data_IF_243935386053
#
_entry.id   IF_243935386053
#
_cell.length_a   1.000
_cell.length_b   1.000
_cell.length_c   1.000
_cell.angle_alpha   90.00
_cell.angle_beta   90.00
_cell.angle_gamma   90.00
#
_symmetry.space_group_name_H-M   'P 1'
#
loop_
_entity.id
_entity.type
_entity.pdbx_description
1 polymer ?
#
# COMPACT_ATOMS: atom_id res chain seq x y z
N UNK A 1 28.03 -63.99 -71.17
CA UNK A 1 28.31 -64.36 -70.00
C UNK A 1 28.43 -62.50 -69.44
N UNK A 2 27.43 -61.94 -68.90
CA UNK A 2 27.21 -60.32 -68.40
C UNK A 2 26.62 -60.66 -66.59
N UNK A 3 28.25 -60.31 -65.98
CA UNK A 3 27.92 -60.47 -63.98
C UNK A 3 27.35 -58.97 -63.97
N UNK A 4 26.22 -58.85 -63.03
CA UNK A 4 25.59 -57.99 -62.69
C UNK A 4 25.84 -57.65 -61.18
N UNK A 5 26.91 -56.70 -61.20
CA UNK A 5 27.34 -56.60 -59.54
C UNK A 5 26.52 -55.61 -59.23
N UNK A 6 25.51 -56.22 -58.14
CA UNK A 6 24.07 -55.56 -57.31
C UNK A 6 24.95 -54.67 -55.77
N UNK A 7 24.83 -53.34 -56.01
CA UNK A 7 25.79 -52.57 -55.62
C UNK A 7 24.05 -52.26 -54.34
N UNK A 8 24.88 -53.21 -53.17
CA UNK A 8 24.49 -52.46 -51.95
C UNK A 8 24.08 -51.38 -51.56
N UNK A 9 23.10 -50.86 -51.18
CA UNK A 9 22.49 -49.57 -50.75
C UNK A 9 22.18 -49.42 -49.42
N UNK A 10 22.78 -50.02 -48.05
CA UNK A 10 22.45 -50.23 -46.81
C UNK A 10 22.49 -49.52 -45.85
N UNK A 11 23.17 -48.60 -46.50
CA UNK A 11 23.74 -47.31 -45.49
C UNK A 11 22.85 -46.23 -45.96
N UNK A 12 21.80 -45.80 -46.72
CA UNK A 12 21.18 -44.87 -46.80
C UNK A 12 19.50 -45.01 -45.77
N UNK A 13 19.48 -46.52 -45.64
CA UNK A 13 18.28 -46.90 -44.64
C UNK A 13 18.52 -46.82 -43.44
N UNK A 14 19.30 -46.59 -42.97
CA UNK A 14 20.57 -46.68 -41.51
C UNK A 14 20.28 -45.23 -41.02
N UNK A 15 20.49 -44.13 -42.14
CA UNK A 15 20.83 -42.98 -41.91
C UNK A 15 18.81 -41.94 -41.86
N UNK A 16 18.39 -42.54 -42.56
CA UNK A 16 16.77 -42.02 -42.92
C UNK A 16 15.88 -42.73 -41.53
N UNK A 17 16.45 -43.83 -40.77
CA UNK A 17 15.56 -44.10 -39.49
C UNK A 17 16.83 -43.27 -38.32
N UNK A 18 17.82 -43.16 -38.57
CA UNK A 18 18.34 -42.13 -37.56
C UNK A 18 17.93 -40.89 -37.68
N UNK A 19 17.50 -40.49 -38.60
CA UNK A 19 16.74 -39.26 -38.66
C UNK A 19 15.19 -39.04 -38.38
N UNK A 20 14.61 -40.17 -38.50
CA UNK A 20 12.97 -40.45 -38.13
C UNK A 20 13.28 -40.49 -36.29
N UNK A 21 14.01 -41.10 -36.18
CA UNK A 21 14.21 -41.57 -34.33
C UNK A 21 14.44 -40.00 -33.88
N UNK A 22 15.64 -39.40 -34.22
CA UNK A 22 15.59 -37.79 -33.71
C UNK A 22 14.63 -37.02 -34.00
N UNK A 23 13.64 -36.72 -34.95
CA UNK A 23 12.74 -35.99 -35.29
C UNK A 23 11.31 -36.33 -34.26
N UNK A 24 11.43 -37.43 -34.09
CA UNK A 24 10.01 -38.62 -33.24
C UNK A 24 10.50 -37.80 -32.07
N UNK A 25 11.90 -38.27 -31.94
CA UNK A 25 12.27 -37.30 -30.24
C UNK A 25 11.94 -35.70 -29.89
N UNK A 26 12.59 -34.98 -30.98
CA UNK A 26 12.18 -33.85 -30.86
C UNK A 26 10.64 -33.26 -30.76
N UNK A 27 9.83 -34.46 -31.24
CA UNK A 27 8.38 -34.11 -31.76
C UNK A 27 7.52 -34.19 -30.21
N UNK A 28 8.69 -35.56 -29.45
CA UNK A 28 7.81 -36.15 -28.28
C UNK A 28 8.05 -34.96 -26.98
N UNK A 29 9.37 -34.62 -27.16
CA UNK A 29 10.32 -33.82 -26.25
C UNK A 29 9.28 -32.27 -26.06
N UNK A 30 8.97 -32.01 -27.20
CA UNK A 30 8.03 -30.26 -27.54
C UNK A 30 6.56 -30.88 -27.06
N UNK A 31 5.72 -32.11 -27.29
CA UNK A 31 4.70 -32.16 -26.75
C UNK A 31 4.90 -32.69 -25.47
N UNK A 32 5.54 -32.99 -24.94
CA UNK A 32 5.38 -33.38 -23.10
C UNK A 32 6.02 -31.81 -22.19
N UNK A 33 6.90 -30.94 -23.54
CA UNK A 33 6.58 -29.62 -22.42
C UNK A 33 5.39 -29.01 -22.88
N UNK A 34 5.13 -28.69 -23.63
CA UNK A 34 3.48 -28.13 -24.16
C UNK A 34 2.73 -28.93 -23.00
N UNK A 35 2.56 -30.06 -22.99
CA UNK A 35 1.41 -30.50 -21.88
C UNK A 35 1.65 -29.90 -20.54
N UNK A 36 3.22 -30.13 -20.26
CA UNK A 36 3.87 -29.50 -18.89
C UNK A 36 3.16 -28.62 -18.81
N UNK A 37 3.33 -27.11 -19.63
CA UNK A 37 3.17 -25.89 -19.33
C UNK A 37 1.46 -25.57 -19.32
N UNK A 38 0.76 -26.75 -20.61
CA UNK A 38 -0.70 -26.59 -20.24
C UNK A 38 -1.23 -27.24 -18.41
N UNK A 39 -0.58 -28.12 -18.35
CA UNK A 39 -0.95 -28.23 -16.76
C UNK A 39 -0.21 -27.43 -15.88
N UNK A 40 1.07 -27.17 -15.94
CA UNK A 40 1.21 -25.83 -15.00
C UNK A 40 0.04 -24.57 -15.00
N UNK A 41 -0.51 -24.40 -16.14
CA UNK A 41 -1.10 -22.96 -16.45
C UNK A 41 -2.56 -23.71 -15.72
N UNK A 42 -3.28 -24.91 -15.98
CA UNK A 42 -4.10 -25.26 -15.64
C UNK A 42 -4.38 -25.46 -13.95
N UNK A 43 -3.54 -26.02 -13.14
CA UNK A 43 -2.89 -25.80 -11.83
C UNK A 43 -3.10 -24.19 -11.34
N UNK A 44 -2.55 -23.49 -12.11
CA UNK A 44 -2.40 -22.03 -11.47
C UNK A 44 -3.93 -21.15 -11.48
N UNK A 45 -4.70 -21.46 -12.77
CA UNK A 45 -5.66 -21.31 -12.87
C UNK A 45 -7.07 -21.41 -12.33
N UNK A 46 -7.10 -22.91 -11.34
CA UNK A 46 -7.53 -23.77 -10.87
C UNK A 46 -7.58 -23.05 -8.77
N UNK A 47 -5.96 -22.88 -8.71
CA UNK A 47 -5.45 -22.26 -7.21
C UNK A 47 -6.17 -20.35 -7.54
N UNK A 48 -5.83 -19.66 -8.72
CA UNK A 48 -5.73 -18.40 -8.13
C UNK A 48 -7.82 -18.12 -8.48
N UNK A 49 -8.47 -19.36 -8.85
CA UNK A 49 -10.04 -19.37 -8.69
C UNK A 49 -10.52 -19.80 -7.51
N UNK A 50 -9.70 -20.45 -6.66
CA UNK A 50 -10.28 -21.00 -5.71
C UNK A 50 -9.85 -20.03 -4.57
N UNK A 51 -8.87 -19.00 -4.57
CA UNK A 51 -8.12 -18.33 -3.64
C UNK A 51 -8.91 -17.08 -3.82
N UNK A 52 -9.45 -16.46 -4.96
CA UNK A 52 -10.40 -15.32 -5.13
C UNK A 52 -11.65 -14.97 -4.15
N UNK A 53 -12.53 -16.35 -4.36
CA UNK A 53 -13.46 -16.24 -3.31
C UNK A 53 -13.28 -16.34 -1.70
N UNK A 54 -11.43 -16.88 -1.37
CA UNK A 54 -11.66 -16.69 -0.26
C UNK A 54 -10.88 -15.44 0.43
N UNK A 55 -10.51 -15.10 -0.23
CA UNK A 55 -9.69 -13.29 -0.23
C UNK A 55 -10.99 -12.77 -0.70
N UNK A 56 -12.28 -12.80 -1.20
CA UNK A 56 -13.19 -11.69 -1.33
C UNK A 56 -14.14 -11.66 0.13
N UNK A 57 -13.82 -13.03 0.78
CA UNK A 57 -14.82 -13.21 2.00
C UNK A 57 -14.62 -12.47 2.79
N UNK A 58 -12.97 -12.65 3.30
CA UNK A 58 -12.41 -12.10 4.31
C UNK A 58 -12.32 -10.58 3.92
N UNK A 59 -12.29 -9.69 2.92
CA UNK A 59 -12.90 -8.31 2.69
C UNK A 59 -14.39 -8.09 2.85
N UNK A 60 -15.16 -9.20 2.83
CA UNK A 60 -16.33 -8.65 3.29
C UNK A 60 -16.54 -8.56 4.76
N UNK A 61 -15.76 -9.38 5.49
CA UNK A 61 -15.82 -9.95 6.79
C UNK A 61 -14.97 -8.71 7.32
N UNK A 62 -14.48 -8.25 6.78
CA UNK A 62 -13.63 -7.13 7.13
C UNK A 62 -14.85 -5.69 7.49
N UNK A 63 -15.30 -5.31 6.70
CA UNK A 63 -16.73 -4.46 5.95
C UNK A 63 -16.86 -4.46 6.97
N UNK A 64 -18.18 -5.59 7.30
CA UNK A 64 -18.70 -6.18 8.59
C UNK A 64 -17.99 -5.79 9.84
N UNK A 65 -16.83 -5.88 10.15
CA UNK A 65 -16.43 -5.65 11.20
C UNK A 65 -16.80 -4.30 11.63
N UNK A 66 -15.99 -3.18 10.34
CA UNK A 66 -16.03 -2.21 10.25
C UNK A 66 -17.51 -1.40 10.70
N UNK A 67 -18.87 -1.82 10.22
CA UNK A 67 -20.18 -1.95 10.48
C UNK A 67 -20.49 -2.12 11.80
N UNK A 68 -20.10 -3.12 12.19
CA UNK A 68 -20.20 -3.50 13.55
C UNK A 68 -19.86 -2.86 14.55
N UNK A 69 -18.52 -1.94 14.26
CA UNK A 69 -17.58 -1.00 15.36
C UNK A 69 -18.62 0.35 15.59
N UNK A 70 -19.50 0.87 14.17
CA UNK A 70 -20.84 1.46 13.99
C UNK A 70 -22.02 1.54 14.47
N UNK A 71 -22.00 0.32 15.37
CA UNK A 71 -22.97 -0.02 15.66
C UNK A 71 -23.51 0.75 17.24
N UNK A 72 -24.72 1.33 17.00
CA UNK A 72 -24.80 2.10 18.50
C UNK A 72 -24.92 0.99 19.41
N UNK A 73 -24.40 1.23 20.72
CA UNK A 73 -23.98 0.19 22.14
C UNK A 73 -25.46 0.46 22.59
N UNK A 74 -26.28 -0.89 23.43
CA UNK A 74 -27.22 -1.15 23.56
C UNK A 74 -27.39 0.30 25.04
N UNK A 75 -28.49 0.57 25.33
CA UNK A 75 -28.57 1.96 26.19
C UNK A 75 -28.85 1.11 27.63
N UNK A 76 -27.81 1.07 28.19
CA UNK A 76 -27.40 0.05 29.77
C UNK A 76 -26.15 -0.85 29.84
N UNK A 77 -25.56 -0.87 28.64
CA UNK A 77 -24.40 -1.51 28.60
C UNK A 77 -23.15 -0.37 29.49
N UNK A 78 -23.19 -0.42 30.63
CA UNK A 78 -22.24 0.10 31.33
C UNK A 78 -20.63 -0.91 30.48
N UNK A 79 -19.32 -0.24 30.14
CA UNK A 79 -18.52 -0.51 30.09
C UNK A 79 -18.05 -1.66 31.48
N UNK A 80 -17.97 -2.79 30.87
CA UNK A 80 -17.96 -3.73 32.05
C UNK A 80 -16.30 -2.83 32.71
N UNK A 81 -16.04 -2.41 33.86
CA UNK A 81 -15.35 -2.00 34.39
C UNK A 81 -14.76 -3.27 34.63
N UNK A 82 -12.86 -4.02 34.53
CA UNK A 82 -12.47 -4.49 34.69
C UNK A 82 -12.31 -4.51 36.49
N UNK A 83 -12.24 -5.55 37.52
CA UNK A 83 -12.15 -4.95 38.68
C UNK A 83 -10.83 -4.37 38.92
N UNK A 84 -9.82 -3.76 37.90
CA UNK A 84 -9.41 -2.76 38.00
C UNK A 84 -9.20 -1.51 37.99
N UNK A 85 -10.45 -1.11 37.29
CA UNK A 85 -10.33 0.23 37.27
C UNK A 85 -10.15 0.83 35.50
N UNK A 86 -10.02 -0.12 35.00
CA UNK A 86 -8.77 0.03 33.71
C UNK A 86 -10.25 0.19 32.43
N UNK A 87 -10.14 1.52 31.65
CA UNK A 87 -11.00 1.37 30.45
C UNK A 87 -10.57 1.06 29.61
N UNK A 88 -11.47 -0.10 29.62
CA UNK A 88 -11.37 -0.72 28.09
C UNK A 88 -10.89 0.24 26.77
N UNK A 89 -9.72 0.01 26.53
CA UNK A 89 -9.75 0.57 25.13
C UNK A 89 -10.67 -0.02 23.83
N UNK A 90 -10.88 1.02 22.98
CA UNK A 90 -11.74 0.10 21.63
C UNK A 90 -11.12 -1.35 21.29
N UNK A 91 -12.19 -1.60 21.23
CA UNK A 91 -11.65 -3.53 20.96
C UNK A 91 -10.85 -3.57 19.57
N UNK A 92 -10.90 -2.54 18.67
CA UNK A 92 -10.06 -2.69 17.44
C UNK A 92 -9.43 -0.87 17.24
N UNK A 93 -8.16 -0.91 17.50
CA UNK A 93 -7.56 -0.12 16.73
C UNK A 93 -7.22 0.01 14.80
N UNK A 94 -7.54 0.50 14.20
CA UNK A 94 -7.43 0.35 12.72
C UNK A 94 -6.24 1.12 12.00
N UNK A 95 -5.38 0.48 12.85
CA UNK A 95 -3.69 1.20 12.59
C UNK A 95 -2.72 0.16 11.96
N UNK A 96 -3.31 -1.05 11.45
CA UNK A 96 -3.00 -1.90 10.78
C UNK A 96 -2.56 -3.20 11.35
N UNK A 97 -2.68 -3.24 12.62
CA UNK A 97 -3.09 -4.26 13.61
C UNK A 97 -3.40 -5.78 13.00
N UNK A 98 -3.47 -6.82 12.98
CA UNK A 98 -3.86 -7.78 12.43
C UNK A 98 -5.39 -7.80 13.67
N UNK A 99 -6.46 -8.24 12.61
CA UNK A 99 -8.02 -7.77 13.24
C UNK A 99 -8.04 -9.99 13.24
N UNK A 100 -8.76 -9.50 14.35
CA UNK A 100 -9.58 -11.08 15.22
C UNK A 100 -10.73 -10.59 14.70
N UNK A 101 -11.27 -11.58 13.64
CA UNK A 101 -12.68 -10.95 12.67
C UNK A 101 -13.38 -11.84 13.69
N UNK A 102 -15.00 -11.48 13.59
CA UNK A 102 -15.98 -12.02 14.19
C UNK A 102 -16.36 -13.57 13.48
N UNK A 103 -16.08 -13.42 12.45
CA UNK A 103 -16.26 -14.97 11.57
C UNK A 103 -15.33 -14.91 11.16
N UNK A 104 -14.30 -15.91 11.88
CA UNK A 104 -12.97 -16.93 11.43
C UNK A 104 -12.64 -16.77 9.50
N UNK A 105 -11.84 -16.16 8.93
CA UNK A 105 -11.70 -16.44 7.64
C UNK A 105 -10.38 -18.05 7.06
N UNK A 106 -9.91 -18.22 6.76
CA UNK A 106 -8.89 -19.28 6.39
C UNK A 106 -8.28 -18.63 7.09
N UNK A 107 -7.49 -19.88 8.17
CA UNK A 107 -6.57 -19.38 9.14
C UNK A 107 -4.96 -18.50 8.32
N UNK A 108 -4.69 -18.83 7.34
CA UNK A 108 -3.59 -18.43 6.31
C UNK A 108 -3.80 -16.86 5.63
N UNK A 109 -5.10 -16.37 5.55
CA UNK A 109 -5.22 -15.10 5.44
C UNK A 109 -5.47 -13.90 7.04
N UNK A 110 -4.71 -12.78 6.64
CA UNK A 110 -4.23 -12.22 7.51
C UNK A 110 -5.21 -10.82 6.89
N UNK A 111 -5.99 -10.36 7.89
CA UNK A 111 -6.70 -9.11 7.73
C UNK A 111 -6.05 -7.61 8.50
N UNK A 112 -5.85 -6.45 7.73
CA UNK A 112 -5.27 -5.53 8.55
C UNK A 112 -6.20 -4.48 8.21
N UNK A 113 -6.65 -3.28 8.63
CA UNK A 113 -7.49 -1.75 8.75
C UNK A 113 -7.00 -0.64 9.35
N UNK A 114 -6.31 0.38 8.16
CA UNK A 114 -6.08 1.60 8.64
C UNK A 114 -6.90 2.54 8.39
N UNK A 115 -6.96 3.19 9.36
CA UNK A 115 -7.85 4.24 9.30
C UNK A 115 -7.41 5.46 8.63
N UNK A 116 -7.69 6.33 7.92
CA UNK A 116 -7.46 7.07 6.82
C UNK A 116 -6.95 8.84 7.65
N UNK A 117 -7.71 8.63 8.95
CA UNK A 117 -7.10 9.69 9.79
C UNK A 117 -5.57 9.59 10.44
N UNK A 118 -5.04 8.60 10.04
CA UNK A 118 -3.40 8.11 10.31
C UNK A 118 -3.17 8.82 9.10
N UNK A 119 -3.92 8.86 8.06
CA UNK A 119 -2.46 9.91 7.01
C UNK A 119 -2.72 11.42 6.56
N UNK A 120 -1.96 11.63 5.50
CA UNK A 120 -1.79 13.50 5.83
C UNK A 120 -2.84 13.25 4.19
N UNK A 121 -4.03 14.31 4.55
CA UNK A 121 -4.82 14.32 3.40
C UNK A 121 -4.45 15.80 2.35
N UNK A 122 -4.03 15.26 0.92
CA UNK A 122 -3.36 16.01 0.54
C UNK A 122 -4.64 16.76 -0.11
N UNK A 123 -6.28 16.70 -0.30
CA UNK A 123 -7.27 17.50 -0.47
C UNK A 123 -7.42 18.41 0.51
N UNK A 124 -6.69 18.40 1.79
CA UNK A 124 -7.34 19.11 3.02
C UNK A 124 -5.96 19.64 3.45
N UNK A 125 -4.47 19.50 2.86
CA UNK A 125 -3.34 19.64 3.50
C UNK A 125 -3.24 21.52 3.62
N UNK A 126 -3.47 22.14 4.80
CA UNK A 126 -2.91 23.99 4.51
C UNK A 126 -1.87 24.22 4.05
N UNK A 127 -1.70 24.95 2.72
CA UNK A 127 -0.73 25.79 1.95
C UNK A 127 0.76 25.63 3.18
N UNK A 128 0.44 26.31 4.28
CA UNK A 128 1.92 26.28 5.10
C UNK A 128 2.50 24.61 5.87
N UNK A 129 1.32 23.87 5.77
CA UNK A 129 1.90 22.57 6.00
C UNK A 129 2.52 21.69 4.81
N UNK A 130 2.10 22.51 3.45
CA UNK A 130 2.48 21.61 2.38
C UNK A 130 3.70 21.94 2.50
N UNK A 131 4.15 23.66 2.67
CA UNK A 131 5.67 24.08 2.85
C UNK A 131 6.68 23.53 3.57
N UNK A 132 5.86 23.29 5.05
CA UNK A 132 6.48 22.61 5.68
C UNK A 132 7.04 20.88 5.55
N UNK A 133 6.45 20.27 4.81
CA UNK A 133 6.14 18.61 4.18
C UNK A 133 7.26 18.95 3.29
N UNK A 134 7.46 19.72 2.20
CA UNK A 134 8.65 20.36 1.32
C UNK A 134 9.62 20.43 1.93
N UNK A 135 9.98 21.73 2.71
CA UNK A 135 11.40 21.69 3.53
C UNK A 135 11.99 20.60 3.90
N UNK A 136 11.15 19.74 4.80
CA UNK A 136 11.44 18.63 5.13
C UNK A 136 11.98 17.39 4.88
N UNK A 137 11.15 17.08 3.23
CA UNK A 137 12.07 16.11 2.30
C UNK A 137 13.46 16.94 1.59
N UNK A 138 13.47 18.04 1.79
CA UNK A 138 14.75 18.68 1.10
C UNK A 138 15.61 18.80 2.39
N UNK A 139 15.75 18.45 3.58
CA UNK A 139 16.85 18.56 4.61
C UNK A 139 16.30 19.43 5.53
N UNK A 140 14.92 19.54 5.67
CA UNK A 140 14.30 20.88 6.87
C UNK A 140 14.80 21.73 6.80
N UNK A 141 15.93 22.29 7.82
CA UNK A 141 16.74 23.54 8.22
C UNK A 141 17.61 24.21 7.19
N UNK A 142 18.59 22.82 6.37
CA UNK A 142 19.52 23.04 5.47
C UNK A 142 18.99 23.05 4.23
N UNK A 143 16.92 23.09 4.06
CA UNK A 143 16.71 23.23 2.44
C UNK A 143 17.00 24.49 2.07
N UNK A 144 17.18 24.11 0.81
CA UNK A 144 17.17 25.82 -0.09
C UNK A 144 15.72 26.21 -0.38
N UNK A 145 15.79 27.29 0.49
CA UNK A 145 14.67 28.31 -0.04
C UNK A 145 13.89 28.70 -1.50
N UNK A 146 14.47 28.91 -2.25
CA UNK A 146 14.19 29.04 -3.45
C UNK A 146 13.94 27.57 -3.94
N UNK A 147 14.55 26.12 -4.56
CA UNK A 147 13.36 24.97 -4.27
C UNK A 147 12.19 25.24 -3.99
N UNK A 148 12.17 25.27 -2.41
CA UNK A 148 11.00 25.17 -1.79
C UNK A 148 9.93 26.08 -2.40
N UNK A 149 10.67 27.03 -2.41
CA UNK A 149 9.21 27.99 -3.01
C UNK A 149 8.85 27.73 -4.50
N UNK A 150 9.58 27.47 -5.15
CA UNK A 150 9.28 26.84 -6.59
C UNK A 150 8.75 25.25 -6.40
N UNK A 151 8.61 24.62 -6.01
CA UNK A 151 7.65 23.37 -5.43
C UNK A 151 6.34 23.71 -5.01
N UNK A 152 6.71 24.82 -4.01
CA UNK A 152 4.86 25.40 -3.34
C UNK A 152 4.45 26.19 -4.50
N UNK A 153 5.06 26.75 -5.54
CA UNK A 153 4.38 27.50 -6.36
C UNK A 153 4.18 26.40 -7.30
N UNK A 154 4.24 25.43 -7.73
CA UNK A 154 3.89 24.36 -8.43
C UNK A 154 2.85 23.71 -8.06
N UNK A 155 2.81 23.60 -6.79
CA UNK A 155 1.28 22.65 -5.88
C UNK A 155 0.33 23.43 -5.86
N UNK A 156 0.89 25.05 -5.81
CA UNK A 156 -0.58 25.72 -6.15
C UNK A 156 -0.82 26.04 -7.01
N UNK A 157 -0.09 26.16 -8.25
CA UNK A 157 -0.84 26.37 -9.54
C UNK A 157 -1.41 25.09 -9.95
N UNK A 158 -1.06 23.75 -9.42
CA UNK A 158 -1.72 22.80 -9.68
C UNK A 158 -3.04 22.57 -9.27
N UNK A 159 -3.05 23.39 -7.63
CA UNK A 159 -4.49 23.12 -7.16
C UNK A 159 -5.51 24.65 -7.13
N UNK A 160 -5.57 25.29 -8.01
CA UNK A 160 -5.92 26.29 -8.12
C UNK A 160 -7.03 26.10 -9.25
N UNK A 161 -7.74 27.26 -9.80
CA UNK A 161 -8.89 27.07 -10.65
C UNK A 161 -8.88 28.05 -11.89
N UNK A 162 -7.18 28.19 -11.83
CA UNK A 162 -7.00 29.59 -12.97
C UNK A 162 -5.86 28.54 -13.84
N UNK A 163 -5.69 29.07 -14.72
CA UNK A 163 -4.34 29.08 -15.81
C UNK A 163 -3.16 29.98 -15.83
N UNK A 164 -3.54 31.00 -14.49
CA UNK A 164 -2.10 31.92 -14.71
C UNK A 164 -0.91 31.26 -13.60
N UNK A 165 -0.04 31.12 -14.10
CA UNK A 165 1.22 30.84 -13.71
C UNK A 165 1.66 31.63 -12.96
N UNK A 166 1.80 31.10 -11.45
CA UNK A 166 2.47 32.10 -9.84
C UNK A 166 3.84 32.06 -11.09
N UNK A 167 4.77 33.65 -9.86
CA UNK A 167 6.03 33.46 -9.54
C UNK A 167 6.97 32.22 -9.35
N UNK A 168 7.42 31.74 -10.33
CA UNK A 168 8.25 30.47 -10.02
C UNK A 168 7.31 28.70 -10.08
N UNK A 169 5.62 29.26 -10.92
CA UNK A 169 4.87 28.39 -10.50
C UNK A 169 4.67 27.02 -11.87
N UNK A 170 3.96 26.17 -12.29
CA UNK A 170 3.96 25.21 -13.31
C UNK A 170 2.63 25.01 -13.64
N UNK A 171 2.19 25.82 -15.05
CA UNK A 171 0.89 25.85 -15.59
C UNK A 171 0.67 25.11 -16.86
N UNK A 172 -0.11 25.10 -17.73
CA UNK A 172 -0.46 24.52 -18.52
C UNK A 172 0.46 24.00 -19.67
N UNK A 173 1.37 25.22 -20.16
CA UNK A 173 2.06 25.91 -20.56
C UNK A 173 3.69 24.86 -20.22
N UNK A 174 4.28 24.31 -18.99
CA UNK A 174 4.87 24.44 -18.73
C UNK A 174 4.68 22.16 -18.88
N UNK A 175 3.51 22.31 -18.74
CA UNK A 175 3.47 20.26 -18.88
C UNK A 175 2.93 20.35 -20.14
N UNK A 176 2.84 21.10 -21.01
CA UNK A 176 2.72 20.78 -22.77
C UNK A 176 3.37 21.05 -23.05
N UNK A 177 4.78 21.00 -22.80
CA UNK A 177 6.16 21.45 -22.96
C UNK A 177 7.28 20.06 -23.18
N UNK A 178 6.71 19.36 -21.96
CA UNK A 178 7.14 17.95 -21.55
C UNK A 178 7.08 16.98 -22.48
N UNK A 179 7.92 16.56 -23.11
CA UNK A 179 8.30 14.91 -23.67
C UNK A 179 7.07 13.99 -23.81
N UNK A 180 6.00 13.63 -22.62
CA UNK A 180 5.17 13.50 -22.34
C UNK A 180 3.81 14.35 -21.65
N UNK A 181 4.09 15.17 -22.74
CA UNK A 181 2.78 16.06 -22.55
C UNK A 181 1.42 15.98 -22.10
N UNK A 182 1.24 16.59 -20.92
CA UNK A 182 -0.25 16.89 -20.34
C UNK A 182 -0.90 17.77 -20.11
N UNK A 183 -2.17 18.35 -19.78
CA UNK A 183 -2.56 19.22 -19.38
C UNK A 183 -3.10 19.23 -17.73
N UNK A 184 -3.13 20.28 -17.27
CA UNK A 184 -3.82 20.40 -15.85
C UNK A 184 -5.08 20.61 -15.55
N UNK A 185 -5.47 19.77 -14.88
CA UNK A 185 -7.09 19.64 -14.32
C UNK A 185 -7.49 21.03 -14.08
N UNK A 186 -7.12 22.02 -13.81
CA UNK A 186 -7.42 22.87 -12.68
C UNK A 186 -8.45 22.71 -11.86
N UNK A 187 -8.13 22.12 -10.83
CA UNK A 187 -9.00 21.08 -10.05
C UNK A 187 -8.48 21.39 -8.34
N UNK A 188 -8.64 22.13 -7.84
CA UNK A 188 -8.21 22.31 -6.47
C UNK A 188 -8.06 20.87 -5.42
N UNK A 189 -9.20 20.27 -5.67
CA UNK A 189 -8.60 18.49 -5.33
C UNK A 189 -7.95 17.28 -6.34
N UNK A 190 -7.26 16.74 -5.60
CA UNK A 190 -6.44 15.61 -6.61
C UNK A 190 -7.91 14.34 -6.48
N UNK A 191 -8.11 13.75 -7.61
CA UNK A 191 -8.52 12.80 -7.79
C UNK A 191 -8.02 11.37 -7.38
N UNK A 192 -6.95 11.40 -7.62
CA UNK A 192 -5.84 9.84 -6.95
C UNK A 192 -4.43 10.35 -6.20
N UNK A 193 -4.35 9.75 -5.14
CA UNK A 193 -2.83 10.27 -4.69
C UNK A 193 -2.08 10.25 -5.64
N UNK A 194 -1.37 9.46 -6.25
CA UNK A 194 -0.20 8.82 -7.23
C UNK A 194 -0.76 10.48 -8.58
N UNK A 195 -1.38 11.42 -8.49
CA UNK A 195 -1.32 12.60 -9.41
C UNK A 195 -0.26 13.63 -8.43
N UNK A 196 -0.37 13.34 -7.30
CA UNK A 196 0.63 14.44 -7.04
C UNK A 196 2.20 14.23 -7.54
N UNK A 197 2.20 13.25 -8.00
CA UNK A 197 3.70 12.94 -9.11
C UNK A 197 3.74 13.58 -10.36
N UNK A 198 2.43 13.68 -10.80
CA UNK A 198 2.50 14.70 -11.98
C UNK A 198 2.99 16.05 -12.40
N UNK A 199 3.05 16.59 -10.52
CA UNK A 199 2.99 17.92 -10.11
C UNK A 199 4.79 18.44 -10.32
N UNK A 200 5.31 19.45 -11.05
CA UNK A 200 6.49 19.56 -11.07
C UNK A 200 7.42 19.25 -10.10
N UNK A 201 8.22 18.71 -10.19
CA UNK A 201 9.50 17.82 -8.76
C UNK A 201 9.08 17.63 -7.63
N UNK A 202 7.71 17.26 -7.75
CA UNK A 202 7.17 15.88 -6.55
C UNK A 202 7.45 14.42 -6.79
N UNK A 203 7.58 14.02 -8.20
CA UNK A 203 8.05 12.47 -8.09
C UNK A 203 9.73 12.18 -7.22
N UNK A 204 10.72 13.14 -7.90
CA UNK A 204 11.85 13.38 -7.16
C UNK A 204 11.64 13.62 -5.80
N UNK A 205 11.18 14.43 -5.24
CA UNK A 205 10.50 14.61 -3.75
C UNK A 205 10.59 13.82 -3.15
N UNK A 206 9.38 12.83 -3.93
CA UNK A 206 8.56 11.37 -2.95
C UNK A 206 8.94 10.32 -3.37
N UNK A 207 10.45 10.12 -4.02
CA UNK A 207 10.64 9.11 -4.30
C UNK A 207 10.66 8.03 -2.83
N UNK A 208 10.53 7.16 -3.27
CA UNK A 208 10.63 6.05 -2.21
C UNK A 208 9.58 5.99 -0.83
N UNK A 209 8.75 6.65 -0.89
CA UNK A 209 7.72 6.85 -0.03
C UNK A 209 6.65 5.87 -0.76
N UNK A 210 5.58 4.97 0.13
CA UNK A 210 4.69 4.47 -0.37
C UNK A 210 3.11 5.38 -0.15
N UNK A 211 3.08 5.49 -1.29
CA UNK A 211 1.68 6.85 -1.06
C UNK A 211 0.69 6.34 -0.55
N UNK A 212 0.23 5.05 -0.83
CA UNK A 212 -1.09 4.58 -0.38
C UNK A 212 -0.97 4.59 1.54
N UNK A 213 0.46 4.31 1.80
CA UNK A 213 0.10 4.38 3.27
C UNK A 213 0.52 6.13 3.99
N UNK A 214 0.94 6.62 3.61
CA UNK A 214 1.70 8.28 3.98
C UNK A 214 0.22 8.92 3.32
N UNK A 215 -0.29 8.96 2.20
CA UNK A 215 -1.26 10.37 2.14
C UNK A 215 -2.77 9.53 1.66
N UNK A 216 -4.03 10.47 2.12
CA UNK A 216 -5.10 10.13 1.39
C UNK A 216 -5.78 11.21 0.92
N UNK A 217 -6.98 11.14 -0.49
CA UNK A 217 -7.52 12.04 -0.90
C UNK A 217 -8.82 12.09 -0.32
N UNK A 218 -9.05 11.39 0.51
CA UNK A 218 -10.70 11.06 1.00
C UNK A 218 -10.70 11.66 2.52
N UNK A 219 -12.08 11.87 2.80
CA UNK A 219 -12.41 12.39 3.93
C UNK A 219 -12.60 13.92 4.06
N UNK A 220 -12.14 14.41 5.11
CA UNK A 220 -12.44 16.14 5.89
C UNK A 220 -11.05 15.98 7.15
N UNK A 221 -10.61 15.34 7.11
CA UNK A 221 -9.55 15.40 8.20
C UNK A 221 -8.31 16.09 7.61
N UNK A 222 -8.01 17.50 8.82
CA UNK A 222 -7.05 18.31 8.28
C UNK A 222 -5.59 17.89 9.54
N UNK A 223 -5.48 17.16 10.17
CA UNK A 223 -4.63 16.12 11.42
C UNK A 223 -4.72 15.50 11.28
N UNK A 224 -3.33 14.34 11.22
CA UNK A 224 -3.02 12.94 11.57
C UNK A 224 -3.02 12.46 12.86
N UNK A 225 -3.87 11.69 13.12
CA UNK A 225 -3.75 10.59 14.41
C UNK A 225 -2.45 9.99 14.66
N UNK A 226 -1.61 9.87 15.39
CA UNK A 226 -0.74 9.20 15.40
C UNK A 226 -1.10 8.17 16.10
N UNK A 227 -2.00 7.53 16.95
CA UNK A 227 -2.48 6.35 17.44
C UNK A 227 -2.52 5.42 16.02
N UNK A 228 -2.63 5.91 14.72
CA UNK A 228 -3.44 5.52 13.67
C UNK A 228 -2.28 5.58 12.16
N UNK A 229 -1.39 6.28 12.90
CA UNK A 229 -0.29 7.21 11.84
C UNK A 229 0.80 5.70 11.24
N UNK A 230 0.78 5.54 10.05
CA UNK A 230 1.54 5.26 9.82
C UNK A 230 3.06 5.43 9.37
N UNK A 231 3.98 4.63 9.92
CA UNK A 231 5.65 4.99 9.67
C UNK A 231 6.03 6.02 8.40
N UNK A 232 5.09 6.08 7.21
CA UNK A 232 5.47 6.29 6.16
C UNK A 232 4.93 7.91 5.99
N UNK A 233 3.52 7.60 7.10
CA UNK A 233 2.44 8.90 6.89
C UNK A 233 3.53 10.08 8.49
N UNK A 234 4.11 9.25 9.50
CA UNK A 234 4.85 10.30 10.17
C UNK A 234 6.15 10.51 9.93
N UNK A 235 6.65 10.02 8.86
CA UNK A 235 7.99 10.16 8.28
C UNK A 235 7.89 11.27 7.52
N UNK A 236 6.67 11.88 6.94
CA UNK A 236 6.73 13.11 6.66
C UNK A 236 6.46 14.31 7.06
N UNK A 237 5.95 14.53 8.71
CA UNK A 237 5.41 15.34 9.55
C UNK A 237 6.61 16.24 10.47
N UNK A 238 7.04 17.11 10.21
CA UNK A 238 7.88 17.92 10.74
C UNK A 238 8.36 17.91 12.29
N UNK A 239 9.16 17.90 12.81
CA UNK A 239 9.68 17.51 14.20
C UNK A 239 9.60 16.12 14.05
N UNK A 240 9.25 15.28 13.26
CA UNK A 240 9.54 14.19 13.94
C UNK A 240 10.61 13.67 13.35
N UNK A 241 11.75 12.81 13.65
CA UNK A 241 12.99 11.72 12.94
C UNK A 241 12.52 10.54 13.32
N UNK A 242 12.98 9.10 12.95
CA UNK A 242 13.27 8.21 13.43
C UNK A 242 13.40 7.78 14.55
N UNK A 243 13.88 8.31 15.78
CA UNK A 243 13.62 7.96 16.94
C UNK A 243 12.54 8.23 17.40
N UNK A 244 12.09 9.73 17.52
CA UNK A 244 10.74 10.01 18.02
C UNK A 244 9.75 9.20 17.40
N UNK A 245 9.81 8.87 15.92
CA UNK A 245 8.70 7.61 14.88
C UNK A 245 8.91 6.26 16.32
N UNK A 246 10.19 5.82 16.41
CA UNK A 246 9.88 4.82 16.90
C UNK A 246 9.21 4.85 18.99
N UNK A 247 9.69 5.40 19.30
CA UNK A 247 9.17 6.32 20.79
C UNK A 247 7.55 6.33 21.10
N UNK A 248 7.06 7.03 19.37
CA UNK A 248 5.61 6.91 19.48
C UNK A 248 5.20 5.81 19.16
N UNK A 249 5.51 4.91 18.11
CA UNK A 249 4.75 3.36 17.75
C UNK A 249 5.19 2.27 19.37
N UNK A 250 6.24 2.43 20.50
CA UNK A 250 6.31 2.32 20.96
C UNK A 250 5.21 2.27 22.10
N UNK A 251 4.95 3.38 22.52
CA UNK A 251 3.85 4.21 23.32
C UNK A 251 2.62 3.46 23.40
N UNK A 252 2.13 3.89 21.80
CA UNK A 252 0.92 3.41 21.62
C UNK A 252 0.82 2.00 21.52
N UNK A 253 1.87 1.17 21.72
CA UNK A 253 1.75 -0.01 21.55
C UNK A 253 1.10 -0.83 23.08
N UNK A 254 1.51 0.44 24.14
CA UNK A 254 1.11 0.15 25.70
C UNK A 254 -0.17 0.48 25.98
N UNK A 255 -0.21 2.27 25.18
CA UNK A 255 -1.48 3.32 25.52
C UNK A 255 -1.77 4.10 24.42
N UNK A 256 -3.43 4.17 24.50
CA UNK A 256 -3.46 5.33 23.14
C UNK A 256 -2.91 6.85 24.02
N UNK A 257 -2.32 7.71 22.92
CA UNK A 257 -2.52 8.78 23.28
C UNK A 257 -3.68 9.62 23.51
N UNK A 258 -4.23 10.37 24.72
CA UNK A 258 -5.24 10.90 24.35
C UNK A 258 -5.11 12.25 24.07
N UNK A 259 -4.17 12.64 24.26
CA UNK A 259 -4.23 14.37 24.47
C UNK A 259 -2.77 15.00 23.96
N UNK A 260 -2.62 16.32 23.45
CA UNK A 260 -1.38 16.92 22.79
C UNK A 260 -0.22 16.72 24.27
N UNK A 261 -0.57 16.58 25.70
CA UNK A 261 0.61 17.03 26.78
C UNK A 261 0.96 15.67 26.60
N UNK A 262 0.52 14.83 26.25
CA UNK A 262 0.89 13.31 26.48
C UNK A 262 2.02 12.95 25.63
N UNK A 263 1.85 13.61 24.13
CA UNK A 263 2.52 13.87 23.03
C UNK A 263 4.34 14.82 23.58
N UNK A 264 4.07 15.67 24.23
CA UNK A 264 5.07 16.61 25.06
C UNK A 264 5.60 16.17 26.29
N UNK A 265 4.89 14.64 26.59
CA UNK A 265 6.35 13.62 26.95
C UNK A 265 6.94 12.52 26.64
N UNK A 266 6.09 12.91 24.87
CA UNK A 266 7.44 11.72 23.84
C UNK A 266 8.34 12.87 23.33
N UNK A 267 7.64 13.31 22.87
CA UNK A 267 8.68 14.78 21.86
C UNK A 267 8.85 15.90 22.36
N UNK A 268 10.37 16.03 22.05
CA UNK A 268 10.79 17.05 22.65
C UNK A 268 10.04 18.92 22.55
N UNK A 269 9.95 19.81 23.25
CA UNK A 269 9.19 20.61 22.91
C UNK A 269 9.24 21.66 21.99
N UNK A 270 10.53 21.81 21.11
CA UNK A 270 11.60 22.31 19.95
C UNK A 270 10.32 21.46 18.59
N UNK A 271 10.38 20.24 19.10
CA UNK A 271 10.25 19.60 17.69
C UNK A 271 8.30 19.83 17.77
N UNK A 272 7.98 19.62 18.88
CA UNK A 272 6.34 20.14 19.16
C UNK A 272 6.11 21.36 18.98
N UNK A 273 6.56 22.41 18.47
CA UNK A 273 6.47 23.41 17.57
C UNK A 273 5.83 23.06 16.17
N UNK A 274 6.76 22.30 15.65
CA UNK A 274 6.76 22.08 13.88
C UNK A 274 5.14 20.84 14.31
N UNK A 275 5.46 20.18 14.78
CA UNK A 275 4.30 19.03 14.93
C UNK A 275 2.92 19.53 15.17
N UNK A 276 2.86 20.33 16.14
CA UNK A 276 1.66 20.61 16.63
C UNK A 276 0.45 21.40 15.96
N UNK A 277 0.63 21.70 14.58
CA UNK A 277 -0.41 22.30 13.84
C UNK A 277 -0.94 20.76 13.03
N UNK A 278 -0.06 19.52 12.84
CA UNK A 278 -0.76 18.23 12.01
C UNK A 278 -1.29 17.35 13.27
N UNK A 279 -1.03 17.29 14.05
CA UNK A 279 -1.98 16.29 14.80
C UNK A 279 -2.82 16.44 15.38
N UNK A 280 -3.72 15.61 16.05
CA UNK A 280 -5.23 15.34 16.11
C UNK A 280 -5.20 14.22 16.80
N UNK A 281 -6.80 13.79 17.49
CA UNK A 281 -7.36 12.06 17.79
C UNK A 281 -8.32 12.11 16.97
N UNK A 282 -8.98 12.89 15.97
CA UNK A 282 -9.98 12.56 15.18
C UNK A 282 -9.52 11.05 14.55
N UNK A 283 -11.01 10.67 14.60
CA UNK A 283 -10.62 9.23 13.61
C UNK A 283 -11.45 10.08 12.19
N UNK A 284 -11.46 8.92 11.17
CA UNK A 284 -12.44 9.21 9.71
C UNK A 284 -13.71 7.84 9.71
N UNK A 285 -14.26 8.27 8.23
CA UNK A 285 -15.07 7.02 8.06
C UNK A 285 -14.52 6.58 6.87
N UNK A 286 -13.23 6.51 6.62
CA UNK A 286 -12.19 5.96 5.22
C UNK A 286 -11.32 4.92 5.93
N UNK A 287 -11.45 3.70 5.26
CA UNK A 287 -10.19 3.04 5.76
C UNK A 287 -9.74 2.05 4.52
N UNK A 288 -8.46 2.25 4.75
CA UNK A 288 -7.76 0.98 3.58
C UNK A 288 -8.01 -0.15 4.13
N UNK A 289 -8.92 -1.57 3.58
CA UNK A 289 -8.66 -2.94 4.54
C UNK A 289 -7.69 -3.66 3.04
N UNK A 290 -6.66 -4.33 4.05
CA UNK A 290 -5.62 -4.91 3.53
C UNK A 290 -5.91 -6.77 3.44
N UNK A 291 -5.73 -7.57 2.38
CA UNK A 291 -6.12 -8.99 2.71
C UNK A 291 -4.77 -9.57 1.94
N UNK A 292 -4.34 -10.42 2.91
CA UNK A 292 -2.72 -11.31 2.29
C UNK A 292 -2.61 -12.05 2.72
N UNK A 293 -2.25 -13.06 2.14
CA UNK A 293 -1.55 -14.77 2.24
C UNK A 293 -0.10 -14.77 2.90
N UNK A 294 -0.28 -15.20 5.06
CA UNK A 294 0.50 -15.01 5.10
C UNK A 294 1.73 -16.44 4.87
N UNK A 295 2.85 -16.34 4.15
CA UNK A 295 3.56 -17.21 3.22
C UNK A 295 4.60 -16.91 4.33
N UNK A 296 4.27 -18.79 5.21
CA UNK A 296 5.73 -19.64 5.95
C UNK A 296 6.34 -19.83 5.10
N UNK A 297 7.71 -18.27 5.44
CA UNK A 297 8.86 -18.47 5.00
C UNK A 297 9.93 -19.72 5.44
N UNK A 298 9.79 -20.70 5.81
CA UNK A 298 10.11 -21.91 6.05
C UNK A 298 11.20 -22.58 4.51
N UNK A 299 10.83 -22.45 3.74
CA UNK A 299 11.23 -22.90 2.23
C UNK A 299 12.98 -22.43 2.29
N UNK A 300 13.96 -22.96 2.91
CA UNK A 300 15.38 -22.35 2.06
C UNK A 300 15.48 -22.23 0.93
N UNK A 301 14.66 -23.38 0.29
CA UNK A 301 14.77 -23.54 -1.13
C UNK A 301 14.26 -22.76 -2.06
N UNK A 302 13.03 -21.80 -1.59
CA UNK A 302 12.32 -20.62 -2.04
C UNK A 302 13.13 -19.28 -1.65
N UNK A 303 14.22 -19.05 -0.81
CA UNK A 303 14.76 -18.19 -1.05
C UNK A 303 16.51 -18.15 -2.15
N UNK A 304 16.80 -19.29 -1.59
CA UNK A 304 17.68 -19.42 -3.33
C UNK A 304 17.29 -19.47 -4.71
N UNK A 305 16.01 -20.02 -5.11
CA UNK A 305 15.04 -19.71 -5.91
C UNK A 305 15.08 -18.19 -6.42
N UNK A 306 14.77 -17.14 -5.32
CA UNK A 306 14.48 -16.21 -5.38
C UNK A 306 16.29 -15.37 -5.54
N UNK A 307 17.46 -15.00 -5.29
CA UNK A 307 18.23 -15.16 -5.40
C UNK A 307 18.42 -15.25 -6.90
N UNK A 308 18.80 -16.51 -7.42
CA UNK A 308 18.51 -16.74 -8.83
C UNK A 308 18.17 -16.28 -10.18
N UNK A 309 17.03 -15.73 -9.31
CA UNK A 309 15.67 -15.01 -10.54
C UNK A 309 16.22 -13.08 -10.29
N UNK A 310 16.28 -12.48 -11.12
CA UNK A 310 16.66 -11.17 -11.25
C UNK A 310 15.34 -10.18 -11.93
N UNK A 311 14.85 -10.94 -12.02
CA UNK A 311 13.15 -10.70 -12.39
C UNK A 311 12.16 -10.76 -10.91
N UNK A 312 12.82 -11.63 -9.95
CA UNK A 312 11.56 -12.20 -8.82
C UNK A 312 11.02 -11.10 -8.38
N UNK A 313 9.83 -10.68 -8.34
CA UNK A 313 8.87 -9.99 -7.80
C UNK A 313 9.26 -9.63 -6.29
N UNK A 314 9.28 -7.99 -5.82
CA UNK A 314 9.84 -7.73 -4.25
C UNK A 314 8.73 -8.72 -3.41
N UNK A 315 9.23 -8.84 -2.54
CA UNK A 315 8.85 -9.50 -1.45
C UNK A 315 7.53 -9.51 -1.71
N UNK A 316 7.15 -11.25 -1.53
CA UNK A 316 5.48 -11.36 -1.85
C UNK A 316 4.51 -11.41 -0.37
N UNK A 317 5.38 -11.06 0.70
CA UNK A 317 4.63 -10.78 2.31
C UNK A 317 4.29 -9.09 2.02
N UNK A 318 4.91 -8.42 0.43
CA UNK A 318 4.63 -6.72 1.00
C UNK A 318 3.38 -6.80 -0.35
N UNK A 319 2.96 -7.83 -1.20
CA UNK A 319 1.68 -7.69 -1.65
C UNK A 319 0.34 -8.08 -1.19
N UNK A 320 -0.28 -7.14 -1.27
CA UNK A 320 -1.37 -7.94 -0.49
C UNK A 320 -2.68 -7.12 -1.43
N UNK A 321 -3.98 -8.02 -1.51
CA UNK A 321 -5.50 -6.91 -2.25
C UNK A 321 -5.79 -6.11 -0.85
N UNK A 322 -5.87 -4.39 -1.52
CA UNK A 322 -6.59 -3.54 -0.83
C UNK A 322 -7.45 -2.95 -1.72
N UNK A 323 -8.38 -2.54 -0.41
CA UNK A 323 -9.85 -2.27 -0.68
C UNK A 323 -9.74 -0.46 -0.20
N UNK A 324 -10.41 0.56 -0.49
CA UNK A 324 -10.50 1.70 -0.03
C UNK A 324 -12.32 1.77 0.41
N UNK A 325 -12.76 1.89 1.16
CA UNK A 325 -13.54 1.85 1.49
C UNK A 325 -14.47 3.07 2.35
N UNK A 326 -15.69 3.68 2.34
CA UNK A 326 -16.25 4.98 3.48
C UNK A 326 -17.10 3.85 3.63
N UNK A 327 -17.55 4.05 5.87
CA UNK A 327 -18.42 3.19 6.23
C UNK A 327 -18.80 4.54 6.90
N UNK A 328 -20.03 4.57 6.65
CA UNK A 328 -21.09 6.45 7.25
C UNK A 328 -21.96 5.95 8.75
N UNK A 329 -22.20 4.73 8.68
CA UNK A 329 -22.69 3.83 9.47
C UNK A 329 -23.25 2.53 9.14
N UNK A 330 -23.60 1.56 10.22
CA UNK A 330 -23.81 -0.05 10.33
C UNK A 330 -24.81 0.10 9.52
N UNK A 331 -26.17 0.71 9.03
CA UNK A 331 -27.47 0.78 7.92
C UNK A 331 -27.33 0.31 6.67
N UNK A 332 -25.75 1.36 6.17
CA UNK A 332 -25.25 1.27 4.68
C UNK A 332 -24.56 0.54 4.32
N UNK A 333 -24.15 -0.49 3.33
CA UNK A 333 -23.58 -0.94 2.51
C UNK A 333 -22.26 0.16 2.50
N UNK A 334 -20.88 -0.22 2.58
CA UNK A 334 -19.82 0.28 2.51
C UNK A 334 -19.89 1.12 0.70
N UNK A 335 -19.18 2.07 0.78
CA UNK A 335 -18.98 2.62 -0.20
C UNK A 335 -17.35 2.61 -0.73
N UNK A 336 -16.87 1.61 -1.88
CA UNK A 336 -15.61 1.51 -2.32
C UNK A 336 -15.26 2.64 -3.13
N UNK A 337 -14.05 3.06 -2.51
CA UNK A 337 -13.53 4.55 -3.81
C UNK A 337 -12.27 3.83 -4.54
N UNK A 338 -11.97 2.72 -4.27
CA UNK A 338 -10.59 2.42 -4.98
C UNK A 338 -10.00 0.94 -4.47
N UNK A 339 -9.78 -0.13 -5.59
CA UNK A 339 -9.28 -1.41 -5.44
C UNK A 339 -8.13 -1.43 -6.06
N UNK A 340 -7.14 -1.99 -5.17
CA UNK A 340 -5.97 -2.70 -5.60
C UNK A 340 -5.58 -3.91 -5.68
N UNK A 341 -5.73 -4.50 -6.17
CA UNK A 341 -5.07 -5.73 -6.25
C UNK A 341 -3.83 -6.37 -5.91
N UNK A 342 -2.83 -5.39 -6.05
CA UNK A 342 -1.61 -5.19 -6.13
C UNK A 342 -1.04 -4.72 -4.72
N UNK A 343 -2.01 -4.14 -3.87
CA UNK A 343 -1.30 -2.80 -2.92
C UNK A 343 -0.40 -2.86 -2.17
N UNK A 344 0.14 -2.72 -1.97
CA UNK A 344 1.55 -2.59 -1.22
C UNK A 344 1.12 -1.79 0.41
N UNK A 345 1.67 -3.05 1.49
CA UNK A 345 1.65 -2.61 2.92
C UNK A 345 2.33 -1.75 3.17
N UNK A 346 1.69 -1.11 4.44
CA UNK A 346 2.70 0.26 5.13
C UNK A 346 3.78 -0.65 5.87
N UNK A 347 5.33 -0.17 5.66
CA UNK A 347 6.01 -1.03 6.42
C UNK A 347 6.25 -1.14 8.06
N UNK A 348 5.15 -0.07 8.53
CA UNK A 348 4.60 -0.07 10.09
C UNK A 348 3.88 -0.74 10.57
N UNK A 349 3.39 -2.35 9.35
CA UNK A 349 2.10 -3.00 10.02
C UNK A 349 2.83 -3.89 11.32
N UNK A 350 2.54 -3.93 12.00
CA UNK A 350 2.70 -4.46 14.02
C UNK A 350 2.72 -5.85 13.36
N UNK A 351 4.21 -6.30 13.75
CA UNK A 351 3.65 -8.00 13.89
C UNK A 351 2.48 -8.50 14.91
N UNK A 352 2.21 -9.77 13.79
CA UNK A 352 1.47 -10.33 15.04
C UNK A 352 1.36 -11.12 16.26
N UNK A 353 0.64 -10.51 16.94
CA UNK A 353 1.14 -10.71 18.31
C UNK A 353 0.50 -12.50 18.19
N UNK A 354 1.54 -13.15 18.78
CA UNK A 354 1.30 -14.46 19.16
C UNK A 354 0.14 -14.99 20.61
N UNK A 355 -1.03 -15.64 20.53
CA UNK A 355 -2.04 -16.14 21.07
C UNK A 355 -1.15 -16.56 22.55
#
# INVERSE_FOLDING_TARGET
MMSKTGKHQSGSVIIIVLWTAVLLTVLVTAMASKVRLSAKTALHNQEASSRWPQLMGAVSQAEMELMLERMPRPVGETLEETDEGEIRTPAYRFNGQVLSLSYPTDEALVVRIYDHAGKINLNRIPRRNMQLLIEKRLGGQDADPEQVQDLLAAWTDWTDLNDLEGLNGAEKDYYQSLDQSYTPRNNPELDTVEEILHIRGFAELLEGINLDAAFTIYGNTRTVNLNLASREAMGLLPGLDDELIENILAYREIEDIQDRAEIGGIVPFENMQELSAWVGNNTSNIYSIFVYREIEIENADYLEMREEDEFANPDPVTQSYMEIVEVRNYNNLPRIYKIDPYGRLPDTAPPRVAE
#
